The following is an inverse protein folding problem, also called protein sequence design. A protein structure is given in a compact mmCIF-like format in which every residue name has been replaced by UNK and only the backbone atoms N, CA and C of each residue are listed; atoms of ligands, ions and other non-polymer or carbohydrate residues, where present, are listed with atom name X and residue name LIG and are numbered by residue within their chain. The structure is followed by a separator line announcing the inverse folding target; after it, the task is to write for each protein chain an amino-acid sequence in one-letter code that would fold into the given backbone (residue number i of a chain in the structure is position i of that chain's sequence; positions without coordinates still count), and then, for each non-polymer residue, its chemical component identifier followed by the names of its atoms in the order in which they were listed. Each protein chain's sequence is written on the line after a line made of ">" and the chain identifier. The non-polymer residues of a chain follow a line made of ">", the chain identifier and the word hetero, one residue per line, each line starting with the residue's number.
data_IF_696827958632
#
_entry.id   IF_696827958632
#
_cell.length_a   1.000
_cell.length_b   1.000
_cell.length_c   1.000
_cell.angle_alpha   90.00
_cell.angle_beta   90.00
_cell.angle_gamma   90.00
#
_symmetry.space_group_name_H-M   'P 1'
#
loop_
_entity.id
_entity.type
_entity.pdbx_description
1 polymer ?
#
# COMPACT_ATOMS: atom_id res chain seq x y z
N UNK A 1 -122.82 32.92 -58.57
CA UNK A 1 -122.44 32.63 -57.42
C UNK A 1 -122.44 31.46 -56.63
N UNK A 2 -121.42 30.83 -56.86
CA UNK A 2 -121.10 29.35 -56.19
C UNK A 2 -120.60 29.61 -55.10
N UNK A 3 -121.27 29.68 -53.67
CA UNK A 3 -120.81 29.58 -52.34
C UNK A 3 -119.83 28.07 -52.38
N UNK A 4 -118.65 28.49 -52.19
CA UNK A 4 -117.75 27.43 -51.66
C UNK A 4 -117.95 27.34 -50.20
N UNK A 5 -118.00 25.98 -50.06
CA UNK A 5 -118.77 25.04 -48.60
C UNK A 5 -117.19 25.59 -47.63
N UNK A 6 -117.46 26.68 -46.95
CA UNK A 6 -116.39 26.68 -45.63
C UNK A 6 -116.36 25.59 -45.03
N UNK A 7 -115.12 25.29 -44.79
CA UNK A 7 -114.88 23.82 -44.20
C UNK A 7 -114.09 24.30 -43.19
N UNK A 8 -114.89 23.94 -41.73
CA UNK A 8 -113.97 24.94 -40.35
C UNK A 8 -112.69 24.09 -39.96
N UNK A 9 -112.88 22.45 -40.41
CA UNK A 9 -111.59 21.79 -40.16
C UNK A 9 -110.55 21.86 -40.43
N UNK A 10 -110.25 22.40 -41.22
CA UNK A 10 -108.50 22.93 -42.04
C UNK A 10 -108.12 23.65 -41.10
N UNK A 11 -108.51 24.24 -39.99
CA UNK A 11 -107.66 25.20 -39.27
C UNK A 11 -107.16 23.74 -37.93
N UNK A 12 -107.81 23.30 -37.45
CA UNK A 12 -107.37 22.51 -36.22
C UNK A 12 -105.98 21.49 -36.99
N UNK A 13 -106.54 21.08 -38.25
CA UNK A 13 -105.10 20.09 -38.87
C UNK A 13 -103.59 20.89 -39.42
N UNK A 14 -104.10 22.01 -39.61
CA UNK A 14 -102.83 22.69 -40.06
C UNK A 14 -101.96 23.16 -38.61
N UNK A 15 -102.83 23.49 -37.57
CA UNK A 15 -102.04 23.59 -36.82
C UNK A 15 -101.33 22.46 -35.84
N UNK A 16 -101.73 21.43 -35.96
CA UNK A 16 -101.35 20.23 -35.09
C UNK A 16 -99.96 19.44 -36.05
N UNK A 17 -100.20 19.84 -37.57
CA UNK A 17 -99.30 19.29 -38.63
C UNK A 17 -97.77 20.36 -38.45
N UNK A 18 -98.16 21.65 -38.26
CA UNK A 18 -96.89 22.57 -37.93
C UNK A 18 -95.98 22.17 -36.72
N UNK A 19 -96.68 21.64 -35.39
CA UNK A 19 -96.53 21.57 -34.22
C UNK A 19 -95.48 19.95 -34.39
N UNK A 20 -96.41 18.98 -34.80
CA UNK A 20 -95.67 17.89 -35.51
C UNK A 20 -94.19 17.81 -36.28
N UNK A 21 -94.27 18.67 -37.32
CA UNK A 21 -93.31 19.13 -37.82
C UNK A 21 -92.15 19.43 -37.43
N UNK A 22 -92.51 20.79 -36.15
CA UNK A 22 -91.32 21.32 -35.57
C UNK A 22 -90.72 20.24 -34.59
N UNK A 23 -91.56 19.42 -33.74
CA UNK A 23 -91.14 18.78 -33.01
C UNK A 23 -89.89 17.47 -33.49
N UNK A 24 -90.50 16.92 -34.63
CA UNK A 24 -89.64 16.43 -35.52
C UNK A 24 -88.88 16.83 -35.91
N UNK A 25 -88.37 17.79 -36.22
CA UNK A 25 -87.14 18.52 -36.40
C UNK A 25 -86.37 19.33 -35.24
N UNK A 26 -86.97 19.33 -34.30
CA UNK A 26 -86.15 19.35 -32.90
C UNK A 26 -85.36 17.75 -32.45
N UNK A 27 -86.35 16.61 -32.62
CA UNK A 27 -85.75 15.75 -32.47
C UNK A 27 -84.53 14.91 -33.78
N UNK A 28 -84.25 15.12 -34.65
CA UNK A 28 -83.70 15.12 -35.45
C UNK A 28 -82.72 16.22 -35.38
N UNK A 29 -82.40 17.25 -35.02
CA UNK A 29 -81.47 18.03 -34.64
C UNK A 29 -80.73 17.33 -33.17
N UNK A 30 -81.23 17.06 -32.02
CA UNK A 30 -80.65 16.28 -31.32
C UNK A 30 -79.99 14.87 -31.95
N UNK A 31 -80.70 13.74 -32.30
CA UNK A 31 -80.00 12.83 -32.73
C UNK A 31 -78.81 13.29 -33.45
N UNK A 32 -78.87 14.11 -34.62
CA UNK A 32 -77.77 14.68 -35.27
C UNK A 32 -76.13 15.09 -34.34
N UNK A 33 -76.87 16.75 -33.35
CA UNK A 33 -76.00 16.84 -32.46
C UNK A 33 -75.33 15.49 -31.14
N UNK A 34 -76.15 14.68 -31.75
CA UNK A 34 -75.97 13.66 -30.34
C UNK A 34 -74.70 12.85 -30.61
N UNK A 35 -75.41 12.54 -31.97
CA UNK A 35 -74.33 11.66 -32.86
C UNK A 35 -73.00 11.99 -33.06
N UNK A 36 -72.62 13.71 -33.59
CA UNK A 36 -71.22 14.20 -33.93
C UNK A 36 -70.84 14.12 -32.96
N UNK A 37 -71.46 14.79 -31.55
CA UNK A 37 -70.65 14.33 -30.13
C UNK A 37 -69.96 13.18 -29.79
N UNK A 38 -70.85 12.23 -30.08
CA UNK A 38 -70.30 10.63 -29.90
C UNK A 38 -69.19 10.20 -30.58
N UNK A 39 -69.78 10.50 -32.09
CA UNK A 39 -68.73 10.37 -32.88
C UNK A 39 -67.55 10.83 -32.66
N UNK A 40 -66.83 12.29 -32.56
CA UNK A 40 -66.09 12.96 -32.20
C UNK A 40 -65.16 12.51 -30.47
N UNK A 41 -65.99 12.42 -30.11
CA UNK A 41 -65.54 12.20 -28.23
C UNK A 41 -65.08 10.48 -28.56
N UNK A 42 -65.11 9.60 -29.30
CA UNK A 42 -64.63 8.46 -29.48
C UNK A 42 -63.13 8.36 -30.13
N UNK A 43 -63.36 9.33 -31.48
CA UNK A 43 -61.90 9.57 -31.47
C UNK A 43 -61.19 10.70 -30.99
N UNK A 44 -61.38 11.45 -29.63
CA UNK A 44 -60.73 11.31 -29.05
C UNK A 44 -60.08 10.61 -27.52
N UNK A 45 -60.63 9.62 -27.59
CA UNK A 45 -60.11 8.57 -26.48
C UNK A 45 -59.41 7.78 -26.81
N UNK A 46 -59.05 7.56 -27.87
CA UNK A 46 -58.58 6.53 -28.98
C UNK A 46 -56.50 7.27 -28.66
N UNK A 47 -56.86 8.74 -28.63
CA UNK A 47 -55.65 9.39 -28.54
C UNK A 47 -55.01 9.53 -27.25
N UNK A 48 -56.12 10.05 -26.74
CA UNK A 48 -55.23 9.45 -25.27
C UNK A 48 -54.51 8.66 -24.93
N UNK A 49 -55.22 7.24 -25.18
CA UNK A 49 -54.49 6.05 -25.02
C UNK A 49 -53.39 6.34 -25.57
N UNK A 50 -53.01 6.73 -26.43
CA UNK A 50 -52.07 6.06 -27.60
C UNK A 50 -50.86 7.06 -26.75
N UNK A 51 -50.99 8.35 -26.47
CA UNK A 51 -50.07 9.23 -25.64
C UNK A 51 -49.65 7.99 -24.05
N UNK A 52 -50.52 7.76 -23.48
CA UNK A 52 -50.47 7.57 -21.88
C UNK A 52 -49.39 6.14 -22.54
N UNK A 53 -49.60 5.24 -23.29
CA UNK A 53 -48.81 4.74 -23.67
C UNK A 53 -47.12 4.48 -23.64
N UNK A 54 -47.25 5.99 -25.30
CA UNK A 54 -45.94 6.06 -25.17
C UNK A 54 -45.01 7.04 -24.15
N UNK A 55 -45.97 7.78 -23.64
CA UNK A 55 -45.32 8.28 -22.43
C UNK A 55 -45.00 6.78 -21.25
N UNK A 56 -45.63 5.74 -21.18
CA UNK A 56 -45.31 4.57 -20.00
C UNK A 56 -44.11 4.09 -20.76
N UNK A 57 -43.92 3.93 -22.21
CA UNK A 57 -42.72 2.96 -22.72
C UNK A 57 -41.55 4.07 -22.77
N UNK A 58 -41.63 5.34 -23.05
CA UNK A 58 -40.68 6.23 -23.07
C UNK A 58 -40.04 6.17 -21.58
N UNK A 59 -41.28 6.06 -20.07
CA UNK A 59 -40.11 5.94 -19.08
C UNK A 59 -39.82 4.54 -18.61
N UNK A 60 -40.34 3.85 -19.38
CA UNK A 60 -39.31 2.60 -19.03
C UNK A 60 -38.28 2.62 -19.83
N UNK A 61 -38.13 3.22 -21.32
CA UNK A 61 -36.61 3.29 -21.58
C UNK A 61 -35.78 3.98 -20.49
N UNK A 62 -36.38 5.39 -20.36
CA UNK A 62 -35.69 5.54 -19.48
C UNK A 62 -35.19 4.87 -18.29
N UNK A 63 -35.80 3.90 -17.33
CA UNK A 63 -35.22 3.23 -16.45
C UNK A 63 -34.46 2.45 -17.13
N UNK A 64 -34.52 1.75 -17.86
CA UNK A 64 -33.81 0.80 -18.28
C UNK A 64 -32.46 1.33 -19.23
N UNK A 65 -32.29 2.56 -19.42
CA UNK A 65 -31.50 3.50 -19.30
C UNK A 65 -30.05 3.68 -18.28
N UNK A 66 -31.52 4.15 -17.49
CA UNK A 66 -30.62 4.72 -16.03
C UNK A 66 -30.14 3.38 -15.09
N UNK A 67 -30.32 2.18 -15.65
CA UNK A 67 -30.00 0.88 -15.06
C UNK A 67 -28.78 0.36 -15.90
N UNK A 68 -28.69 0.87 -17.25
CA UNK A 68 -27.60 -0.22 -17.59
C UNK A 68 -26.35 0.90 -17.87
N UNK A 69 -26.17 2.49 -17.23
CA UNK A 69 -25.55 3.41 -17.46
C UNK A 69 -25.26 3.25 -16.03
N UNK A 70 -25.96 3.02 -14.86
CA UNK A 70 -25.54 2.37 -13.18
C UNK A 70 -24.56 1.09 -13.14
N UNK A 71 -25.20 0.56 -13.92
CA UNK A 71 -24.60 -1.48 -13.90
C UNK A 71 -22.92 -0.52 -14.66
N UNK A 72 -23.05 -0.11 -15.75
CA UNK A 72 -21.89 0.53 -16.42
C UNK A 72 -20.86 1.44 -15.61
N UNK A 73 -21.26 2.14 -14.71
CA UNK A 73 -20.34 2.77 -13.69
C UNK A 73 -19.82 2.45 -12.99
N UNK A 74 -21.09 1.13 -12.26
CA UNK A 74 -20.70 0.28 -11.35
C UNK A 74 -19.35 -0.40 -11.40
N UNK A 75 -19.51 -1.30 -12.95
CA UNK A 75 -18.38 -1.81 -13.75
C UNK A 75 -17.23 -1.09 -13.63
N UNK A 76 -17.07 -0.05 -14.02
CA UNK A 76 -16.23 1.19 -14.17
C UNK A 76 -15.48 1.43 -12.81
N UNK A 77 -16.05 1.91 -11.69
CA UNK A 77 -15.42 2.08 -10.54
C UNK A 77 -15.06 0.97 -9.63
N UNK A 78 -15.61 -0.42 -10.03
CA UNK A 78 -15.03 -2.18 -9.62
C UNK A 78 -13.77 -2.15 -10.01
N UNK A 79 -13.40 -1.31 -11.93
CA UNK A 79 -12.73 -1.79 -12.28
C UNK A 79 -11.44 -0.89 -12.31
N UNK A 80 -11.69 0.56 -11.80
CA UNK A 80 -10.70 1.51 -11.70
C UNK A 80 -10.16 1.05 -9.90
N UNK A 81 -10.74 0.68 -9.11
CA UNK A 81 -10.77 0.15 -7.85
C UNK A 81 -9.44 -1.06 -7.71
N UNK A 82 -10.14 -2.20 -8.71
CA UNK A 82 -9.22 -3.19 -8.96
C UNK A 82 -7.75 -2.85 -9.27
N UNK A 83 -7.82 -1.65 -10.37
CA UNK A 83 -6.81 -1.24 -10.91
C UNK A 83 -5.51 -0.63 -9.73
N UNK A 84 -6.41 0.77 -9.15
CA UNK A 84 -5.82 1.24 -7.96
C UNK A 84 -5.01 0.05 -6.48
N UNK A 85 -5.99 -0.94 -6.27
CA UNK A 85 -5.16 -1.96 -5.26
C UNK A 85 -4.34 -2.69 -5.63
N UNK A 86 -4.09 -3.40 -7.15
CA UNK A 86 -3.21 -3.81 -8.00
C UNK A 86 -2.05 -3.06 -7.89
N UNK A 87 -2.48 -1.74 -7.82
CA UNK A 87 -0.94 -0.31 -8.18
C UNK A 87 -0.51 -0.73 -6.82
N UNK A 88 -1.13 -0.48 -5.66
CA UNK A 88 -0.54 -0.18 -4.39
C UNK A 88 0.16 -1.52 -3.79
N UNK A 89 -0.49 -2.89 -4.04
CA UNK A 89 0.46 -4.49 -4.30
C UNK A 89 1.42 -4.10 -4.47
N UNK A 90 1.55 -4.44 -5.70
CA UNK A 90 2.81 -4.22 -6.63
C UNK A 90 3.62 -2.83 -5.94
N UNK A 91 3.79 -1.86 -5.52
CA UNK A 91 4.19 -0.71 -4.75
C UNK A 91 4.96 -1.70 -3.49
N UNK A 92 3.40 -1.82 -2.68
CA UNK A 92 3.81 -2.67 -1.50
C UNK A 92 5.16 -3.47 -1.37
N UNK A 93 4.91 -4.24 -2.27
CA UNK A 93 6.03 -5.68 -2.54
C UNK A 93 7.48 -4.99 -2.45
N UNK A 94 7.62 -4.01 -3.58
CA UNK A 94 8.61 -3.35 -4.08
C UNK A 94 9.29 -2.90 -3.30
N UNK A 95 8.40 -2.00 -2.16
CA UNK A 95 8.95 -1.39 -1.12
C UNK A 95 8.32 -1.14 0.44
N UNK A 96 9.21 -2.78 0.84
CA UNK A 96 9.08 -2.65 2.25
C UNK A 96 9.12 -1.75 3.33
N UNK A 97 7.92 -2.11 4.11
CA UNK A 97 8.06 -1.06 5.31
C UNK A 97 9.01 -0.91 6.46
N UNK A 98 9.91 -0.10 6.89
CA UNK A 98 10.53 -0.31 7.54
C UNK A 98 12.10 0.06 7.77
N UNK A 99 13.28 -0.14 8.06
CA UNK A 99 14.68 0.42 7.52
C UNK A 99 14.89 0.22 5.92
N UNK A 100 14.22 -0.64 5.44
CA UNK A 100 14.93 -0.60 4.18
C UNK A 100 13.54 0.49 3.38
N UNK A 101 12.79 1.11 3.75
CA UNK A 101 12.14 2.32 3.04
C UNK A 101 13.26 3.51 3.33
N UNK A 102 14.17 4.30 4.65
CA UNK A 102 15.11 4.80 4.77
C UNK A 102 16.06 4.34 3.79
N UNK A 103 16.72 2.95 3.22
CA UNK A 103 17.40 3.00 2.43
C UNK A 103 17.25 3.23 0.87
N UNK A 104 15.45 3.04 0.58
CA UNK A 104 15.68 3.45 -0.99
C UNK A 104 15.06 4.85 -1.10
N UNK A 105 14.80 5.76 0.21
CA UNK A 105 14.87 7.21 -0.14
C UNK A 105 15.96 7.55 0.05
N UNK A 106 17.41 7.22 0.60
CA UNK A 106 18.76 7.43 0.51
C UNK A 106 19.24 7.32 -0.95
N UNK A 107 18.78 6.22 -1.06
CA UNK A 107 19.29 5.81 -2.46
C UNK A 107 19.28 6.77 -3.77
N UNK A 108 17.08 7.14 -3.47
CA UNK A 108 16.44 8.02 -4.67
C UNK A 108 17.43 9.26 -4.40
N UNK A 109 17.83 9.88 -3.38
CA UNK A 109 18.43 11.46 -3.52
C UNK A 109 20.24 11.06 -4.02
N UNK A 110 20.28 10.62 -3.80
CA UNK A 110 21.60 10.09 -4.18
C UNK A 110 21.94 9.93 -6.14
N UNK A 111 21.16 9.08 -6.53
CA UNK A 111 20.68 9.19 -8.03
C UNK A 111 20.19 10.62 -8.19
N UNK A 112 19.12 11.07 -7.58
CA UNK A 112 18.59 12.71 -8.44
C UNK A 112 19.52 13.72 -7.64
N UNK A 113 20.56 13.07 -6.64
CA UNK A 113 22.20 14.10 -7.36
C UNK A 113 22.95 13.92 -7.88
N UNK A 114 22.74 13.36 -8.69
CA UNK A 114 23.40 12.87 -9.88
C UNK A 114 24.86 11.47 -9.96
N UNK A 115 24.49 10.89 -8.50
CA UNK A 115 24.83 9.56 -9.08
C UNK A 115 24.81 8.70 -10.05
N UNK A 116 25.69 7.95 -10.58
CA UNK A 116 25.23 6.83 -11.61
C UNK A 116 24.74 5.55 -11.39
N UNK A 117 23.76 5.34 -11.14
CA UNK A 117 23.48 4.11 -10.95
C UNK A 117 23.87 2.53 -11.11
N UNK A 118 25.15 2.47 -12.41
CA UNK A 118 25.93 1.41 -12.09
C UNK A 118 27.09 1.46 -10.96
N UNK A 119 27.18 2.81 -10.38
CA UNK A 119 28.18 2.82 -9.73
C UNK A 119 27.44 2.70 -7.81
N UNK A 120 26.47 2.73 -7.86
CA UNK A 120 25.61 2.46 -7.15
C UNK A 120 25.26 1.27 -6.28
N UNK A 121 25.54 0.67 -8.06
CA UNK A 121 25.03 -0.97 -8.42
C UNK A 121 26.19 -1.75 -7.47
N UNK A 122 27.20 -1.19 -8.11
CA UNK A 122 28.64 -1.60 -7.48
C UNK A 122 28.96 -1.52 -5.92
N UNK A 123 28.80 -0.38 -5.29
CA UNK A 123 28.91 -0.33 -3.87
C UNK A 123 27.94 -1.07 -3.11
N UNK A 124 26.98 -1.28 -3.61
CA UNK A 124 25.89 -2.15 -3.18
C UNK A 124 26.54 -3.55 -3.20
N UNK A 125 26.86 -4.43 -4.64
CA UNK A 125 27.56 -5.23 -4.80
C UNK A 125 28.94 -5.51 -3.13
N UNK A 126 29.66 -4.50 -3.73
CA UNK A 126 30.86 -4.36 -2.21
C UNK A 126 30.38 -5.11 -1.02
N UNK A 127 29.51 -4.49 -0.58
CA UNK A 127 28.55 -4.82 1.03
C UNK A 127 28.11 -6.10 1.03
N UNK A 128 28.46 -6.93 0.28
CA UNK A 128 28.11 -8.76 0.07
C UNK A 128 28.85 -9.28 1.55
N UNK A 129 28.01 -9.77 2.02
CA UNK A 129 28.44 -10.88 3.22
C UNK A 129 29.64 -11.66 2.88
N UNK A 130 30.90 -11.67 3.81
CA UNK A 130 32.07 -12.48 3.22
C UNK A 130 31.56 -13.48 2.42
N UNK A 131 32.34 -14.24 1.90
CA UNK A 131 32.12 -15.56 1.52
C UNK A 131 33.28 -16.61 2.00
N UNK A 132 32.82 -17.76 1.93
CA UNK A 132 34.25 -18.46 2.63
C UNK A 132 34.95 -18.71 3.48
N UNK A 133 34.35 -18.25 4.66
CA UNK A 133 34.49 -17.90 6.02
C UNK A 133 35.49 -19.26 6.30
N UNK A 134 36.40 -19.06 7.28
CA UNK A 134 37.30 -20.52 7.83
C UNK A 134 36.45 -20.84 9.24
N UNK A 135 36.60 -21.76 9.81
CA UNK A 135 35.92 -22.26 10.55
C UNK A 135 36.30 -21.02 12.16
N UNK A 136 35.52 -20.71 12.57
CA UNK A 136 35.83 -19.82 13.65
C UNK A 136 36.41 -20.90 15.29
N UNK A 137 37.63 -19.90 15.43
CA UNK A 137 38.83 -20.35 15.81
C UNK A 137 38.76 -19.70 17.32
N UNK A 138 38.62 -19.90 18.70
CA UNK A 138 38.84 -19.64 19.87
C UNK A 138 39.76 -19.66 20.58
N UNK A 139 40.19 -18.81 21.18
CA UNK A 139 41.26 -18.68 21.90
C UNK A 139 41.18 -18.02 23.19
N UNK A 140 41.78 -17.78 24.33
CA UNK A 140 41.83 -17.74 25.39
C UNK A 140 42.77 -16.58 25.26
N UNK A 141 42.64 -15.10 26.27
CA UNK A 141 43.99 -14.47 26.38
C UNK A 141 43.55 -13.55 27.59
N UNK A 142 45.09 -13.37 28.44
CA UNK A 142 44.04 -12.31 30.00
C UNK A 142 44.71 -10.73 29.42
N UNK A 143 43.55 -10.41 30.13
CA UNK A 143 43.33 -8.55 30.07
C UNK A 143 44.81 -8.10 31.29
N UNK A 144 45.73 -7.37 30.40
CA UNK A 144 46.40 -6.96 31.43
C UNK A 144 46.03 -5.53 32.70
N UNK A 145 45.51 -5.63 33.72
CA UNK A 145 45.10 -4.76 34.58
C UNK A 145 46.06 -3.98 35.44
N UNK A 146 45.85 -2.81 35.88
CA UNK A 146 47.24 -2.41 37.03
C UNK A 146 47.62 -3.23 38.23
N UNK A 147 46.52 -4.41 38.59
CA UNK A 147 47.66 -4.95 39.66
C UNK A 147 47.50 -6.46 39.63
N UNK A 148 48.09 -6.29 38.04
CA UNK A 148 48.44 -7.71 37.05
C UNK A 148 49.92 -7.36 36.66
N UNK A 149 51.10 -8.25 38.03
CA UNK A 149 52.36 -8.20 37.54
C UNK A 149 52.90 -9.46 36.41
N UNK A 150 52.01 -10.10 36.08
CA UNK A 150 52.59 -11.07 34.85
C UNK A 150 53.11 -10.98 33.28
N UNK A 151 53.52 -11.53 32.88
CA UNK A 151 53.79 -11.17 31.35
C UNK A 151 52.43 -10.97 30.41
N UNK A 152 52.94 -9.91 29.62
CA UNK A 152 52.09 -8.94 28.67
C UNK A 152 51.15 -10.85 27.98
N UNK A 153 50.53 -10.71 27.83
CA UNK A 153 49.44 -11.77 27.12
C UNK A 153 49.15 -11.54 25.89
N UNK A 154 49.48 -11.49 24.71
CA UNK A 154 49.50 -11.69 23.48
C UNK A 154 48.54 -12.97 22.71
N UNK A 155 47.44 -12.42 22.00
CA UNK A 155 47.11 -13.08 20.62
C UNK A 155 47.14 -13.09 19.22
N UNK A 156 47.83 -14.38 18.71
CA UNK A 156 47.91 -14.42 17.51
C UNK A 156 47.43 -14.94 16.92
N UNK A 157 46.63 -14.03 15.11
CA UNK A 157 45.80 -15.72 14.14
C UNK A 157 47.01 -16.28 13.87
N UNK A 158 46.07 -17.55 13.33
CA UNK A 158 47.07 -18.55 12.97
C UNK A 158 48.16 -18.25 11.76
N UNK A 159 47.85 -17.54 10.61
CA UNK A 159 48.68 -16.63 9.86
C UNK A 159 50.06 -15.70 10.30
N UNK A 160 49.94 -15.74 11.72
CA UNK A 160 50.40 -14.36 12.06
C UNK A 160 50.40 -13.05 11.87
N UNK A 161 49.28 -12.58 11.01
CA UNK A 161 48.76 -11.48 10.67
C UNK A 161 48.51 -10.43 11.21
N UNK A 162 47.66 -10.96 12.48
CA UNK A 162 46.94 -9.73 13.61
C UNK A 162 48.09 -10.04 14.76
N UNK A 163 48.22 -9.15 15.45
CA UNK A 163 48.53 -9.54 17.02
C UNK A 163 47.17 -9.01 17.80
N UNK A 164 46.42 -9.36 19.03
CA UNK A 164 45.68 -8.33 19.94
C UNK A 164 46.58 -8.45 21.40
N UNK A 165 46.34 -7.59 21.49
CA UNK A 165 46.73 -7.02 23.17
C UNK A 165 45.35 -6.55 23.73
N UNK A 166 45.43 -6.45 25.18
CA UNK A 166 44.57 -5.83 25.70
C UNK A 166 45.00 -5.45 26.80
N UNK A 167 44.09 -4.42 27.40
CA UNK A 167 43.90 -3.94 29.10
C UNK A 167 42.96 -3.64 29.38
N UNK A 168 42.23 -3.73 30.70
CA UNK A 168 41.10 -3.11 31.44
C UNK A 168 41.58 -2.68 32.66
N UNK A 169 40.40 -2.19 33.54
CA UNK A 169 40.58 -2.05 34.87
C UNK A 169 40.42 -3.19 35.72
N UNK A 170 41.21 -3.47 37.13
CA UNK A 170 41.05 -4.34 38.06
C UNK A 170 39.49 -4.21 38.56
N UNK A 171 39.23 -5.87 38.70
CA UNK A 171 38.13 -5.93 39.69
C UNK A 171 38.67 -5.96 41.25
N UNK A 172 37.16 -5.48 42.00
CA UNK A 172 37.57 -4.83 43.52
C UNK A 172 37.04 -5.90 44.31
N UNK A 173 37.61 -6.38 45.40
CA UNK A 173 37.11 -7.28 46.27
C UNK A 173 36.43 -6.46 47.66
N UNK A 174 35.47 -7.13 48.06
CA UNK A 174 34.39 -6.62 49.49
C UNK A 174 35.55 -5.39 49.94
N UNK A 175 36.59 -5.49 50.42
CA UNK A 175 37.44 -4.34 50.91
C UNK A 175 38.13 -3.35 50.23
N UNK A 176 37.48 -3.48 48.81
CA UNK A 176 37.41 -2.37 48.01
C UNK A 176 39.15 -2.24 47.15
N UNK A 177 39.95 -3.59 47.44
CA UNK A 177 41.12 -3.92 46.67
C UNK A 177 41.04 -4.59 45.96
N UNK A 178 42.02 -3.80 44.87
CA UNK A 178 42.28 -4.47 43.51
C UNK A 178 43.12 -6.18 43.62
N UNK A 179 42.17 -6.50 42.22
CA UNK A 179 42.23 -8.05 42.26
C UNK A 179 43.43 -8.17 41.53
N UNK A 180 43.94 -9.06 40.73
CA UNK A 180 44.74 -9.24 39.64
C UNK A 180 43.93 -9.95 38.12
N UNK A 181 42.63 -9.90 38.32
CA UNK A 181 41.63 -10.53 37.36
C UNK A 181 40.77 -8.54 36.61
N UNK A 182 40.34 -8.69 35.71
CA UNK A 182 39.71 -7.49 35.41
C UNK A 182 38.55 -7.65 35.57
N UNK A 183 37.44 -6.67 35.64
CA UNK A 183 35.96 -6.44 35.96
C UNK A 183 35.06 -6.22 34.52
N UNK A 184 34.46 -7.22 34.35
CA UNK A 184 33.52 -7.11 33.22
C UNK A 184 32.90 -6.02 32.75
N UNK A 185 32.17 -5.60 34.22
CA UNK A 185 31.46 -4.10 33.79
C UNK A 185 31.82 -3.29 33.40
N UNK A 186 33.54 -3.01 33.06
CA UNK A 186 34.37 -2.21 32.88
C UNK A 186 34.92 -2.38 31.08
N UNK A 187 34.92 -0.96 30.85
CA UNK A 187 35.33 -0.93 29.86
C UNK A 187 36.83 -1.48 29.56
N UNK A 188 37.05 -2.23 28.42
CA UNK A 188 38.28 -2.98 28.19
C UNK A 188 39.00 -2.14 26.79
N UNK A 189 40.15 -1.82 26.80
CA UNK A 189 41.20 -1.46 25.52
C UNK A 189 41.68 -3.07 25.17
N UNK A 190 41.48 -2.35 23.55
CA UNK A 190 41.87 -3.64 22.82
C UNK A 190 42.84 -3.10 21.98
N UNK A 191 44.25 -3.32 21.80
CA UNK A 191 45.23 -2.68 20.57
C UNK A 191 45.14 -4.20 19.47
N UNK A 192 44.94 -3.80 18.49
CA UNK A 192 45.17 -4.76 17.25
C UNK A 192 45.99 -4.25 16.60
N UNK A 193 47.29 -4.97 16.05
CA UNK A 193 48.55 -4.93 15.58
C UNK A 193 48.88 -5.89 14.36
N UNK A 194 48.43 -4.88 13.31
CA UNK A 194 48.97 -6.01 11.72
C UNK A 194 50.64 -6.21 11.45
N UNK A 195 50.72 -7.49 10.83
CA UNK A 195 52.42 -7.98 10.62
C UNK A 195 52.66 -6.38 9.65
N UNK A 196 51.66 -5.55 9.17
CA UNK A 196 52.61 -4.52 8.36
C UNK A 196 53.16 -3.10 9.52
N UNK A 197 52.72 -4.05 10.19
CA UNK A 197 52.76 -2.47 12.32
C UNK A 197 51.81 -1.26 11.84
N UNK A 198 50.54 -1.38 11.30
CA UNK A 198 49.41 -0.98 11.55
C UNK A 198 48.75 -1.38 13.16
N UNK A 199 48.26 0.08 13.73
CA UNK A 199 47.75 -0.30 15.31
C UNK A 199 46.43 0.36 14.85
N UNK A 200 45.46 -0.24 15.45
CA UNK A 200 43.90 -0.08 15.90
C UNK A 200 43.58 -0.11 17.30
N UNK A 201 43.16 0.75 17.61
CA UNK A 201 42.99 1.03 19.26
C UNK A 201 41.05 0.87 19.31
N UNK A 202 40.93 0.17 19.98
CA UNK A 202 39.28 0.10 20.23
C UNK A 202 38.73 0.05 21.70
N UNK A 203 38.22 1.20 22.80
CA UNK A 203 38.02 0.68 23.76
C UNK A 203 36.62 0.62 23.93
N UNK A 204 36.12 -0.11 24.59
CA UNK A 204 34.62 -0.58 24.69
C UNK A 204 34.10 -1.44 25.80
N UNK A 205 32.87 -1.61 26.25
CA UNK A 205 32.42 -2.94 27.01
C UNK A 205 32.53 -4.17 25.96
N UNK A 206 32.44 -5.08 27.27
CA UNK A 206 32.37 -6.36 26.28
C UNK A 206 30.83 -6.80 26.08
N UNK A 207 30.26 -7.56 25.13
CA UNK A 207 30.81 -7.90 23.75
C UNK A 207 31.78 -7.03 23.01
N UNK A 208 32.64 -7.35 22.44
CA UNK A 208 33.28 -6.54 21.74
C UNK A 208 33.30 -7.13 20.06
N UNK A 209 33.01 -6.10 18.99
CA UNK A 209 33.25 -6.63 17.43
C UNK A 209 34.00 -6.23 16.60
N UNK A 210 34.67 -6.67 16.19
CA UNK A 210 35.65 -5.54 15.68
C UNK A 210 36.53 -6.54 14.10
N UNK A 211 36.23 -5.67 12.73
CA UNK A 211 36.92 -6.12 11.59
C UNK A 211 37.77 -5.53 11.02
N UNK A 212 38.87 -6.47 10.58
CA UNK A 212 40.22 -5.89 9.86
C UNK A 212 40.35 -6.62 8.38
N UNK A 213 40.39 -5.38 7.84
CA UNK A 213 40.53 -6.03 6.35
C UNK A 213 42.52 -5.97 5.69
N UNK A 214 42.79 -6.91 5.60
CA UNK A 214 43.91 -7.03 5.53
C UNK A 214 44.59 -7.88 3.69
N UNK A 215 44.24 -7.01 2.76
CA UNK A 215 44.37 -7.35 1.22
C UNK A 215 43.05 -7.85 0.77
N UNK A 216 43.07 -9.32 0.37
CA UNK A 216 41.87 -10.12 0.18
C UNK A 216 40.81 -10.06 1.30
N UNK A 217 41.43 -10.14 2.20
CA UNK A 217 40.96 -11.24 3.46
C UNK A 217 40.20 -10.56 4.83
N UNK A 218 39.10 -10.49 5.22
CA UNK A 218 38.51 -9.61 6.16
C UNK A 218 38.65 -10.57 7.61
N UNK A 219 39.35 -10.30 8.72
CA UNK A 219 39.25 -10.79 9.82
C UNK A 219 38.48 -10.46 10.37
N UNK A 220 37.56 -11.06 11.19
CA UNK A 220 36.15 -10.62 12.40
C UNK A 220 36.69 -11.32 13.37
N UNK A 221 36.48 -10.53 14.53
CA UNK A 221 36.69 -10.83 16.07
C UNK A 221 35.85 -10.45 16.43
N UNK A 222 35.26 -11.64 17.68
CA UNK A 222 34.41 -10.78 18.50
C UNK A 222 35.18 -11.78 19.87
N UNK A 223 35.20 -10.66 20.92
CA UNK A 223 35.96 -10.59 21.97
C UNK A 223 34.27 -10.60 23.35
N UNK A 224 34.69 -11.94 23.84
CA UNK A 224 33.84 -11.73 24.96
C UNK A 224 34.09 -12.09 26.24
N UNK A 225 33.02 -11.75 27.54
CA UNK A 225 33.62 -12.00 28.80
C UNK A 225 34.11 -13.95 28.66
N UNK A 226 35.14 -13.91 29.12
CA UNK A 226 35.11 -15.86 30.15
C UNK A 226 34.99 -15.87 30.81
N UNK A 227 35.92 -16.89 31.58
CA UNK A 227 36.20 -17.33 32.93
C UNK A 227 37.12 -16.55 33.62
N UNK A 228 36.61 -16.59 34.79
CA UNK A 228 38.10 -15.22 35.38
C UNK A 228 39.17 -14.65 35.45
N UNK A 229 40.00 -13.49 34.66
CA UNK A 229 41.02 -13.39 33.98
C UNK A 229 40.80 -13.64 32.65
N UNK A 230 40.09 -14.29 32.32
CA UNK A 230 40.50 -14.72 30.37
C UNK A 230 39.48 -13.88 29.71
N UNK A 231 39.64 -13.06 28.57
CA UNK A 231 38.55 -12.56 27.90
C UNK A 231 38.62 -14.03 26.74
N UNK A 232 37.36 -14.09 26.05
CA UNK A 232 37.27 -15.28 25.09
C UNK A 232 37.22 -14.46 24.10
N UNK A 233 38.80 -14.80 22.81
CA UNK A 233 37.90 -14.12 21.45
C UNK A 233 38.20 -15.15 20.84
N UNK A 234 37.16 -15.53 19.85
CA UNK A 234 36.57 -15.93 18.70
C UNK A 234 37.08 -15.35 17.40
N UNK A 235 37.59 -16.18 16.23
CA UNK A 235 38.02 -15.33 15.25
C UNK A 235 37.75 -16.06 14.22
N UNK A 236 37.00 -15.63 13.00
CA UNK A 236 36.65 -15.95 11.57
C UNK A 236 37.50 -15.34 10.13
N UNK A 237 38.30 -15.71 9.59
CA UNK A 237 38.79 -15.41 8.43
C UNK A 237 37.94 -16.03 6.86
N UNK A 238 37.59 -14.79 6.46
CA UNK A 238 36.81 -14.51 5.03
C UNK A 238 37.28 -14.16 4.15
N UNK A 239 36.76 -14.80 2.72
CA UNK A 239 37.14 -14.03 2.21
C UNK A 239 36.84 -12.51 1.64
N UNK A 240 37.33 -11.55 1.31
CA UNK A 240 36.89 -9.82 1.33
C UNK A 240 37.10 -9.58 -0.32
N UNK A 241 35.93 -9.07 -0.90
CA UNK A 241 36.04 -8.85 -2.53
C UNK A 241 36.96 -7.39 -3.04
#
# INVERSE_FOLDING_TARGET
>A
MEVSPYNPYDRYRRRSVRRTQSVLNIILACVITGGLGFYLGRLQSEQSLKTLYKQKNSSETQIEDLQDQLTRLRAEAQTANIKLLQAHESFSEALPEGPMQELTLLLKQQIEGGVDPKRMETVLRSVRPPQNCSEPQTKRFVLMTPAYNGPQSKMTTNEKEITLTGSGESAKNSKGKAEAWFDPSKSVTLVFETNEGAKQEKKSHLPIYHSIILGDKEFRFTIAQGEQSFAKVTYDICDYP
#
